data_IF_762393899234
#
_entry.id   IF_762393899234
#
_cell.length_a   1.000
_cell.length_b   1.000
_cell.length_c   1.000
_cell.angle_alpha   90.00
_cell.angle_beta   90.00
_cell.angle_gamma   90.00
#
_symmetry.space_group_name_H-M   'P 1'
#
loop_
_entity.id
_entity.type
_entity.pdbx_description
1 polymer ?
#
# COMPACT_ATOMS: atom_id res chain seq x y z
N UNK A 1 0.13 -25.62 1.35
CA UNK A 1 0.68 -24.93 0.65
C UNK A 1 1.77 -25.06 1.23
N UNK A 2 2.93 -24.62 -0.22
CA UNK A 2 4.37 -24.56 0.05
C UNK A 2 4.77 -23.13 0.55
N UNK A 3 5.45 -23.14 1.45
CA UNK A 3 6.18 -22.09 2.06
C UNK A 3 7.06 -21.44 1.29
N UNK A 4 7.06 -19.62 1.01
CA UNK A 4 7.45 -18.88 0.09
C UNK A 4 9.28 -19.46 0.04
N UNK A 5 9.69 -19.42 -0.41
CA UNK A 5 11.40 -19.49 -1.05
C UNK A 5 11.42 -18.00 -1.98
N UNK A 6 13.04 -17.11 -1.06
CA UNK A 6 13.69 -16.22 -2.07
C UNK A 6 14.38 -16.58 -3.08
N UNK A 7 14.92 -17.83 -2.80
CA UNK A 7 16.13 -18.51 -3.63
C UNK A 7 15.77 -19.28 -4.68
N UNK A 8 14.36 -19.98 -4.24
CA UNK A 8 13.30 -20.83 -5.20
C UNK A 8 12.96 -19.55 -6.34
N UNK A 9 12.40 -18.47 -5.76
CA UNK A 9 11.72 -17.64 -6.98
C UNK A 9 12.92 -17.03 -8.05
N UNK A 10 13.71 -16.32 -7.69
CA UNK A 10 15.20 -15.75 -8.01
C UNK A 10 15.55 -17.08 -9.24
N UNK A 11 15.51 -18.49 -8.58
CA UNK A 11 15.72 -19.65 -10.01
C UNK A 11 14.87 -19.33 -11.03
N UNK A 12 13.47 -19.31 -10.06
CA UNK A 12 12.07 -19.75 -11.16
C UNK A 12 12.34 -18.58 -12.41
N UNK A 13 12.79 -17.52 -12.02
CA UNK A 13 12.56 -16.26 -13.03
C UNK A 13 13.24 -16.21 -13.48
N UNK A 14 15.46 -17.04 -14.11
CA UNK A 14 16.15 -16.99 -14.78
C UNK A 14 15.45 -18.63 -15.38
N UNK A 15 15.28 -19.41 -14.78
CA UNK A 15 14.68 -20.61 -15.74
C UNK A 15 14.26 -20.58 -17.03
N UNK A 16 12.51 -19.66 -16.26
CA UNK A 16 11.69 -19.80 -17.13
C UNK A 16 11.63 -17.86 -18.14
N UNK A 17 12.94 -17.34 -17.93
CA UNK A 17 12.86 -16.22 -18.52
C UNK A 17 11.52 -15.06 -17.98
N UNK A 18 11.38 -15.26 -16.71
CA UNK A 18 9.77 -14.66 -16.47
C UNK A 18 10.25 -12.88 -16.40
N UNK A 19 9.30 -12.17 -16.97
CA UNK A 19 8.89 -10.64 -17.51
C UNK A 19 8.79 -9.76 -16.33
N UNK A 20 7.63 -10.25 -15.72
CA UNK A 20 6.69 -9.43 -14.91
C UNK A 20 6.44 -10.88 -13.70
N UNK A 21 6.76 -10.04 -12.51
CA UNK A 21 6.07 -10.61 -11.40
C UNK A 21 4.83 -9.79 -10.26
N UNK A 22 4.27 -10.59 -9.66
CA UNK A 22 3.35 -9.45 -8.72
C UNK A 22 3.85 -10.17 -7.64
N UNK A 23 4.44 -8.80 -6.59
CA UNK A 23 4.51 -8.78 -5.52
C UNK A 23 4.20 -7.83 -4.49
N UNK A 24 3.53 -8.88 -3.06
CA UNK A 24 3.75 -7.55 -2.30
C UNK A 24 4.51 -6.92 -1.81
N UNK A 25 4.56 -5.90 -1.09
CA UNK A 25 5.36 -5.12 -0.38
C UNK A 25 6.28 -5.81 0.26
N UNK A 26 5.67 -6.77 1.70
CA UNK A 26 6.74 -7.45 2.08
C UNK A 26 7.97 -7.93 1.33
N UNK A 27 7.86 -8.80 0.33
CA UNK A 27 8.60 -9.66 -1.01
C UNK A 27 9.85 -8.70 -1.21
N UNK A 28 8.95 -7.20 -1.59
CA UNK A 28 10.11 -6.69 -2.22
C UNK A 28 10.75 -5.64 -0.77
N UNK A 29 10.60 -5.49 0.20
CA UNK A 29 11.24 -5.12 1.03
C UNK A 29 12.64 -5.76 1.57
N UNK A 30 11.72 -7.28 1.43
CA UNK A 30 13.02 -8.58 2.00
C UNK A 30 14.12 -8.39 0.64
N UNK A 31 13.68 -8.39 -0.50
CA UNK A 31 15.13 -8.29 -1.07
C UNK A 31 15.75 -6.81 -1.43
N UNK A 32 15.37 -5.69 -0.92
CA UNK A 32 15.65 -4.35 -0.74
C UNK A 32 16.90 -4.47 0.78
N UNK A 33 16.52 -5.12 1.15
CA UNK A 33 17.07 -5.47 2.55
C UNK A 33 17.82 -5.82 2.51
N UNK A 34 18.09 -7.39 1.53
CA UNK A 34 19.32 -8.37 2.00
C UNK A 34 20.18 -7.92 0.66
N UNK A 35 19.88 -6.66 -0.07
CA UNK A 35 20.76 -6.35 -0.36
C UNK A 35 21.09 -7.25 -2.36
N UNK A 36 22.23 -6.55 -2.73
CA UNK A 36 22.61 -7.36 -3.83
C UNK A 36 22.59 -9.10 -3.60
N UNK A 37 23.08 -9.95 -2.48
CA UNK A 37 22.73 -11.36 -1.98
C UNK A 37 21.61 -11.73 -2.32
N UNK A 38 20.36 -11.38 -2.25
CA UNK A 38 19.14 -11.58 -2.64
C UNK A 38 18.90 -12.24 -4.13
N UNK A 39 19.79 -11.17 -5.12
CA UNK A 39 19.77 -11.35 -6.81
C UNK A 39 20.92 -11.88 -7.17
N UNK A 40 21.98 -11.64 -6.51
CA UNK A 40 23.58 -11.86 -7.01
C UNK A 40 23.58 -13.91 -7.24
N UNK A 41 23.89 -13.78 -8.73
CA UNK A 41 24.33 -15.17 -9.51
C UNK A 41 23.43 -15.51 -9.81
N UNK A 42 21.78 -14.82 -9.88
CA UNK A 42 21.13 -15.16 -11.32
C UNK A 42 21.04 -14.18 -12.32
N UNK A 43 20.50 -14.46 -13.83
CA UNK A 43 20.07 -13.56 -14.82
C UNK A 43 18.88 -13.44 -14.71
N UNK A 44 18.46 -11.93 -13.89
CA UNK A 44 17.69 -11.33 -14.27
C UNK A 44 17.08 -10.61 -14.60
N UNK A 45 17.82 -10.43 -16.20
CA UNK A 45 17.48 -9.59 -17.06
C UNK A 45 16.50 -9.59 -18.04
N UNK A 46 15.52 -10.76 -17.81
CA UNK A 46 14.69 -11.11 -18.68
C UNK A 46 13.17 -10.05 -17.71
N UNK A 47 13.47 -10.11 -16.84
CA UNK A 47 12.74 -9.36 -15.40
C UNK A 47 12.59 -7.79 -16.37
N UNK A 48 10.81 -7.51 -16.03
CA UNK A 48 10.61 -6.10 -16.71
C UNK A 48 9.74 -5.22 -15.57
N UNK A 49 8.97 -5.87 -14.94
CA UNK A 49 7.51 -5.62 -14.67
C UNK A 49 7.34 -6.21 -13.17
N UNK A 50 7.61 -5.24 -12.23
CA UNK A 50 7.17 -5.77 -10.96
C UNK A 50 5.76 -5.01 -10.56
N UNK A 51 4.68 -5.66 -10.40
CA UNK A 51 3.36 -4.96 -9.85
C UNK A 51 3.26 -5.50 -9.14
N UNK A 52 3.04 -4.37 -7.67
CA UNK A 52 3.36 -4.05 -6.39
C UNK A 52 1.72 -3.45 -5.77
N UNK A 53 1.45 -4.18 -4.74
CA UNK A 53 -0.14 -3.77 -4.08
C UNK A 53 -0.72 -4.46 -3.31
N UNK A 54 -1.65 -3.99 -2.78
CA UNK A 54 -2.25 -4.56 -1.64
C UNK A 54 -1.87 -3.54 -0.23
N UNK A 55 -0.99 -3.11 0.09
CA UNK A 55 -0.41 -2.14 0.91
C UNK A 55 0.71 -0.97 0.25
N UNK A 56 1.05 0.26 0.92
CA UNK A 56 1.86 1.04 0.18
C UNK A 56 3.19 0.87 0.48
N UNK A 57 3.72 1.22 -0.58
CA UNK A 57 5.17 1.12 -0.70
C UNK A 57 5.80 2.72 -1.07
N UNK A 58 6.72 2.47 -0.23
CA UNK A 58 7.81 3.63 0.47
C UNK A 58 9.04 3.82 -0.82
N UNK A 59 8.53 5.46 -1.32
CA UNK A 59 9.33 5.77 -2.50
C UNK A 59 10.59 5.38 -2.05
N UNK A 60 11.45 5.53 -1.13
CA UNK A 60 12.54 4.75 -0.78
C UNK A 60 13.11 3.44 -0.92
N UNK A 61 12.05 2.49 -0.67
CA UNK A 61 12.27 1.23 -1.34
C UNK A 61 12.23 0.99 -2.74
N UNK A 62 11.28 1.27 -3.31
CA UNK A 62 11.14 1.75 -4.88
C UNK A 62 12.62 1.78 -5.38
N UNK A 63 12.72 3.17 -5.15
CA UNK A 63 14.48 3.68 -5.70
C UNK A 63 15.86 2.38 -5.28
N UNK A 64 15.39 2.24 -4.14
CA UNK A 64 16.86 1.19 -3.82
C UNK A 64 15.96 -0.11 -4.58
N UNK A 65 15.07 -0.81 -4.81
CA UNK A 65 14.87 -1.89 -6.24
C UNK A 65 15.47 -1.51 -7.62
N UNK A 66 15.15 0.12 -7.77
CA UNK A 66 15.62 0.09 -9.23
C UNK A 66 16.97 0.21 -9.18
N UNK A 67 17.76 0.53 -7.87
CA UNK A 67 19.15 0.35 -7.65
C UNK A 67 19.84 -1.06 -8.08
N UNK A 68 18.86 -2.23 -7.52
CA UNK A 68 19.10 -3.87 -7.38
C UNK A 68 18.80 -4.23 -8.97
N UNK A 69 17.65 -3.94 -9.59
CA UNK A 69 17.16 -4.77 -10.35
C UNK A 69 17.19 -3.39 -11.65
N UNK A 70 17.84 -2.43 -12.27
CA UNK A 70 18.07 -1.37 -13.05
C UNK A 70 17.03 -1.97 -14.41
N UNK A 71 16.67 -2.85 -15.28
CA UNK A 71 16.00 -3.13 -16.05
C UNK A 71 14.40 -3.57 -15.31
N UNK A 72 14.45 -2.98 -14.56
CA UNK A 72 12.75 -3.66 -14.05
C UNK A 72 12.09 -2.03 -13.63
N UNK A 73 10.91 -2.13 -14.05
CA UNK A 73 9.98 -1.01 -13.25
C UNK A 73 8.77 -1.41 -12.59
N UNK A 74 8.86 -0.62 -11.42
CA UNK A 74 7.90 -0.57 -10.25
C UNK A 74 6.79 -0.52 -10.40
N UNK A 75 5.07 -0.88 -10.82
CA UNK A 75 3.87 -0.81 -11.46
C UNK A 75 3.24 -1.06 -9.77
N UNK A 76 2.78 0.14 -9.46
CA UNK A 76 1.25 0.18 -7.87
C UNK A 76 -0.08 -0.01 -8.92
N UNK A 77 -0.43 -0.33 -7.82
CA UNK A 77 -1.65 -0.56 -8.21
C UNK A 77 -2.70 -0.64 -6.47
N UNK A 78 -3.99 0.06 -6.87
CA UNK A 78 -4.61 0.06 -5.17
C UNK A 78 -5.98 -0.57 -6.35
N UNK A 79 -6.04 -1.15 -5.01
CA UNK A 79 -7.90 -2.01 -4.72
C UNK A 79 -8.02 -2.43 -3.96
N UNK A 80 -9.52 -3.01 -3.15
CA UNK A 80 -9.76 -3.70 -2.28
C UNK A 80 -10.94 -5.43 -2.56
N UNK A 81 -10.59 -5.66 -1.66
CA UNK A 81 -11.61 -7.22 -2.13
C UNK A 81 -12.31 -7.19 -2.69
N UNK A 82 -13.38 -5.95 -2.39
CA UNK A 82 -15.22 -6.00 -2.90
C UNK A 82 -14.63 -5.05 -4.44
N UNK A 83 -13.84 -4.69 -4.56
CA UNK A 83 -13.31 -4.43 -6.08
C UNK A 83 -13.03 -5.49 -7.17
N UNK A 84 -12.94 -6.80 -6.72
CA UNK A 84 -12.47 -7.77 -7.01
C UNK A 84 -10.94 -8.04 -7.40
N UNK A 85 -10.27 -6.72 -7.81
CA UNK A 85 -8.58 -6.32 -8.12
C UNK A 85 -8.79 -4.88 -7.88
N UNK A 86 -7.59 -4.83 -8.71
CA UNK A 86 -7.02 -3.36 -9.02
C UNK A 86 -8.48 -2.05 -9.50
N UNK A 87 -8.71 -0.97 -9.08
CA UNK A 87 -9.18 0.06 -9.63
C UNK A 87 -8.31 1.27 -10.48
N UNK A 88 -7.03 1.37 -9.55
CA UNK A 88 -6.21 2.19 -9.75
C UNK A 88 -4.85 1.21 -9.91
N UNK A 89 -4.08 2.05 -11.10
CA UNK A 89 -3.12 1.26 -11.58
C UNK A 89 -2.05 1.92 -12.59
N UNK A 90 -0.86 1.67 -12.42
CA UNK A 90 0.19 2.44 -13.30
C UNK A 90 -0.30 1.37 -14.61
N UNK A 91 -0.50 2.07 -15.50
CA UNK A 91 -1.05 1.96 -16.86
C UNK A 91 0.35 1.75 -18.31
N UNK A 92 1.55 2.35 -17.53
CA UNK A 92 2.32 2.32 -18.73
C UNK A 92 3.66 2.54 -17.92
N UNK A 93 4.86 2.19 -18.47
CA UNK A 93 6.26 2.82 -17.93
C UNK A 93 6.52 4.39 -17.70
N UNK A 94 6.08 4.97 -17.95
CA UNK A 94 6.35 6.84 -17.71
C UNK A 94 5.49 7.03 -16.50
N UNK A 95 4.35 6.10 -16.16
CA UNK A 95 3.35 6.31 -14.92
C UNK A 95 4.23 5.59 -13.40
N UNK A 96 5.39 4.39 -14.02
CA UNK A 96 6.01 4.07 -13.10
C UNK A 96 7.10 5.14 -12.49
N UNK A 97 7.46 6.46 -12.78
CA UNK A 97 7.95 7.64 -12.46
C UNK A 97 7.47 8.46 -11.32
N UNK A 98 5.84 7.84 -11.34
CA UNK A 98 4.80 9.36 -10.87
C UNK A 98 5.23 8.72 -9.28
N UNK A 99 5.90 9.35 -8.63
CA UNK A 99 6.42 9.59 -7.29
C UNK A 99 5.04 8.94 -6.36
N UNK A 100 4.93 7.87 -5.53
CA UNK A 100 3.94 8.15 -4.30
C UNK A 100 2.95 7.76 -5.21
N UNK A 101 2.43 8.04 -6.37
CA UNK A 101 1.06 7.33 -7.26
C UNK A 101 0.82 6.08 -7.05
N UNK A 102 -0.28 5.39 -6.61
CA UNK A 102 -1.06 4.13 -7.27
C UNK A 102 -1.24 3.95 -8.47
N UNK A 103 -1.30 4.78 -9.10
CA UNK A 103 -1.74 5.08 -10.86
C UNK A 103 -2.96 5.74 -11.32
N UNK A 104 -3.42 5.44 -12.05
CA UNK A 104 -4.66 5.99 -13.03
C UNK A 104 -5.94 5.28 -12.88
N UNK A 105 -7.07 6.11 -12.77
CA UNK A 105 -8.47 5.15 -12.46
C UNK A 105 -8.57 3.69 -13.66
N UNK A 106 -9.16 3.07 -13.38
CA UNK A 106 -8.65 1.51 -14.72
C UNK A 106 -9.92 2.18 -15.57
N UNK A 107 -9.95 1.30 -16.81
CA UNK A 107 -10.80 1.57 -17.74
C UNK A 107 -12.03 0.88 -17.09
N UNK A 108 -13.94 1.57 -17.51
CA UNK A 108 -15.02 0.82 -16.60
C UNK A 108 -15.08 1.07 -15.68
N UNK A 109 -14.00 1.65 -14.76
CA UNK A 109 -14.72 2.05 -13.51
C UNK A 109 -14.52 3.90 -13.02
N UNK A 110 -15.48 4.49 -12.22
CA UNK A 110 -15.65 5.60 -11.88
C UNK A 110 -15.28 5.57 -10.27
N UNK A 111 -14.77 6.86 -10.10
CA UNK A 111 -14.38 7.17 -9.13
C UNK A 111 -14.58 9.00 -8.52
N UNK A 112 -14.37 9.10 -7.10
CA UNK A 112 -14.59 10.12 -6.86
C UNK A 112 -14.50 9.91 -5.16
N UNK A 113 -13.63 11.53 -4.97
CA UNK A 113 -12.77 11.39 -3.24
C UNK A 113 -14.20 12.38 -2.53
N UNK A 114 -14.45 12.02 -1.64
CA UNK A 114 -15.64 12.88 -0.69
C UNK A 114 -15.42 12.84 0.26
N UNK A 115 -15.58 14.44 0.45
CA UNK A 115 -15.68 14.48 2.28
C UNK A 115 -16.42 13.08 3.55
N UNK A 116 -15.53 12.54 4.42
CA UNK A 116 -16.24 11.88 5.10
C UNK A 116 -17.35 11.89 5.84
N UNK A 117 -17.18 13.38 5.99
CA UNK A 117 -18.85 13.61 7.19
C UNK A 117 -19.97 14.26 6.64
N UNK A 118 -19.87 14.46 5.46
CA UNK A 118 -20.99 14.83 4.35
C UNK A 118 -21.35 14.37 3.11
N UNK A 119 -20.36 13.57 2.30
CA UNK A 119 -20.67 12.54 1.38
C UNK A 119 -20.72 13.48 0.40
N UNK A 120 -19.62 14.86 0.47
CA UNK A 120 -19.77 15.66 -0.49
C UNK A 120 -18.41 15.38 -1.52
N UNK A 121 -18.50 15.56 -3.05
CA UNK A 121 -17.34 15.09 -3.89
C UNK A 121 -16.31 16.45 -3.47
N UNK A 122 -14.84 16.27 -3.64
CA UNK A 122 -14.15 17.14 -3.10
C UNK A 122 -13.23 17.65 -4.57
N UNK A 123 -12.82 18.77 -4.81
CA UNK A 123 -12.19 18.35 -5.82
C UNK A 123 -10.40 18.13 -5.46
N UNK A 124 -9.88 17.97 -6.88
CA UNK A 124 -8.76 17.60 -6.86
C UNK A 124 -7.85 18.02 -5.74
N UNK A 125 -6.72 17.29 -5.45
CA UNK A 125 -5.83 17.73 -4.58
C UNK A 125 -6.03 17.68 -2.67
N UNK A 126 -7.94 17.41 -2.64
CA UNK A 126 -8.18 17.25 -1.73
C UNK A 126 -7.71 16.31 -0.99
N UNK A 127 -7.37 15.55 0.05
CA UNK A 127 -7.76 14.64 0.50
C UNK A 127 -9.38 14.38 1.59
N UNK A 128 -9.58 12.73 0.78
CA UNK A 128 -11.14 12.77 1.45
C UNK A 128 -11.48 11.02 0.83
N UNK A 129 -12.14 10.59 1.35
CA UNK A 129 -12.50 9.15 1.04
C UNK A 129 -12.66 8.71 -0.17
N UNK A 130 -12.16 7.53 -0.68
CA UNK A 130 -12.48 7.32 -2.27
C UNK A 130 -13.74 6.67 -1.83
N UNK A 131 -14.34 6.48 -3.06
CA UNK A 131 -15.65 6.01 -3.26
C UNK A 131 -15.51 5.51 -4.79
N UNK A 132 -15.95 4.14 -4.92
CA UNK A 132 -15.80 3.36 -6.44
C UNK A 132 -16.79 2.87 -7.13
N UNK A 133 -17.15 3.15 -8.54
CA UNK A 133 -18.49 2.49 -8.94
C UNK A 133 -17.89 1.80 -10.37
N UNK A 134 -18.65 0.97 -10.59
CA UNK A 134 -18.32 -0.53 -11.86
C UNK A 134 -18.53 -1.64 -11.91
N UNK A 135 -18.39 -2.24 -13.07
CA UNK A 135 -18.83 -3.82 -12.79
C UNK A 135 -18.20 -4.60 -12.42
N UNK A 136 -17.04 -4.42 -11.51
CA UNK A 136 -16.10 -5.08 -10.59
C UNK A 136 -16.23 -4.96 -9.41
N UNK A 137 -17.00 -4.01 -9.03
CA UNK A 137 -17.89 -3.79 -7.40
C UNK A 137 -18.04 -5.28 -7.18
N UNK A 138 -18.43 -5.85 -6.24
CA UNK A 138 -18.76 -7.10 -5.68
C UNK A 138 -20.43 -6.54 -5.17
N UNK A 139 -20.92 -8.07 -5.79
CA UNK A 139 -22.60 -8.36 -5.35
C UNK A 139 -23.08 -8.08 -3.84
N UNK A 140 -22.23 -8.26 -2.85
CA UNK A 140 -22.37 -8.01 -1.58
C UNK A 140 -21.60 -9.00 -0.89
N UNK A 141 -21.67 -8.89 0.59
CA UNK A 141 -21.14 -9.95 1.13
C UNK A 141 -22.16 -10.97 1.83
N UNK A 142 -21.64 -12.49 1.86
CA UNK A 142 -22.61 -13.58 1.85
C UNK A 142 -23.43 -13.53 3.03
N UNK A 143 -24.93 -13.41 2.66
CA UNK A 143 -25.55 -13.08 4.55
C UNK A 143 -25.39 -11.85 5.00
N UNK A 144 -25.00 -11.36 4.79
CA UNK A 144 -24.72 -9.92 5.33
C UNK A 144 -25.12 -8.64 4.72
N UNK A 145 -26.05 -8.34 4.04
CA UNK A 145 -27.18 -7.84 3.42
C UNK A 145 -26.67 -6.07 3.92
N UNK A 146 -26.54 -5.79 5.90
CA UNK A 146 -26.78 -4.85 6.42
C UNK A 146 -25.22 -4.06 6.10
N UNK A 147 -23.85 -4.90 6.50
CA UNK A 147 -22.59 -4.45 6.08
C UNK A 147 -22.55 -4.21 4.86
N UNK A 148 -23.23 -5.21 3.73
CA UNK A 148 -22.92 -4.66 2.43
C UNK A 148 -23.59 -3.14 1.72
N UNK A 149 -24.95 -3.07 2.41
CA UNK A 149 -25.94 -1.58 2.43
C UNK A 149 -24.98 -0.37 3.04
N UNK A 150 -23.71 -0.93 4.33
CA UNK A 150 -22.82 0.40 4.97
C UNK A 150 -21.87 0.68 3.93
N UNK A 151 -21.59 -0.30 2.75
CA UNK A 151 -20.07 0.45 2.32
C UNK A 151 -20.56 0.54 1.02
N UNK A 152 -21.36 0.20 0.37
CA UNK A 152 -22.57 0.18 -0.75
C UNK A 152 -23.45 0.50 -1.31
N UNK A 153 -23.20 2.25 -1.59
CA UNK A 153 -24.57 2.88 -1.16
C UNK A 153 -25.79 2.48 -2.69
N UNK A 154 -26.94 3.16 -2.09
CA UNK A 154 -28.15 2.77 -3.42
C UNK A 154 -27.43 3.34 -4.83
N UNK A 155 -26.92 3.95 -5.17
CA UNK A 155 -26.50 4.11 -6.08
C UNK A 155 -25.29 3.27 -6.91
N UNK A 156 -24.86 2.81 -6.35
CA UNK A 156 -23.75 1.96 -6.17
C UNK A 156 -22.10 1.99 -6.29
N UNK A 157 -22.31 2.99 -5.42
CA UNK A 157 -20.85 3.54 -4.78
C UNK A 157 -20.55 2.74 -3.85
N UNK A 158 -19.58 2.21 -4.07
CA UNK A 158 -18.40 1.70 -2.60
C UNK A 158 -17.60 2.48 -2.12
N UNK A 159 -17.72 2.65 -0.66
CA UNK A 159 -17.13 3.15 -0.07
C UNK A 159 -15.89 2.64 0.21
N UNK A 160 -14.65 2.94 -0.06
CA UNK A 160 -13.87 2.24 0.34
C UNK A 160 -13.27 2.08 1.73
N UNK A 161 -13.44 3.29 2.61
CA UNK A 161 -13.34 3.35 3.60
C UNK A 161 -11.45 4.01 3.79
N UNK A 162 -10.89 4.17 2.69
CA UNK A 162 -9.78 4.74 2.96
C UNK A 162 -9.63 5.92 1.58
N UNK A 163 -8.61 6.55 2.74
CA UNK A 163 -8.06 8.42 2.58
C UNK A 163 -7.35 8.39 1.26
N UNK A 164 -7.47 9.08 0.70
CA UNK A 164 -6.87 9.35 -0.55
C UNK A 164 -6.90 10.60 -1.07
N UNK A 165 -6.03 11.28 -2.15
CA UNK A 165 -6.51 12.29 -3.27
C UNK A 165 -5.98 12.10 -4.68
N UNK A 166 -6.91 12.49 -5.46
CA UNK A 166 -6.50 12.20 -6.90
C UNK A 166 -5.92 13.63 -7.33
N UNK A 167 -4.73 13.54 -7.98
CA UNK A 167 -4.28 14.92 -8.99
C UNK A 167 -4.67 15.51 -9.90
N UNK A 168 -4.75 16.59 -10.57
CA UNK A 168 -4.86 17.14 -11.33
C UNK A 168 -5.06 16.32 -13.28
N UNK A 169 -3.73 15.74 -12.60
CA UNK A 169 -3.00 14.28 -13.97
C UNK A 169 -4.01 13.52 -14.10
N UNK A 170 -4.47 12.96 -12.88
CA UNK A 170 -5.95 11.90 -12.64
C UNK A 170 -5.18 10.75 -12.03
N UNK A 171 -3.90 11.18 -10.90
CA UNK A 171 -3.54 10.11 -10.06
C UNK A 171 -3.91 9.93 -9.24
N UNK A 172 -4.04 8.77 -8.32
CA UNK A 172 -4.24 8.31 -6.89
C UNK A 172 -3.18 8.34 -6.11
N UNK A 173 -3.63 8.74 -5.00
CA UNK A 173 -2.97 9.47 -4.12
C UNK A 173 -3.22 8.66 -2.65
N UNK A 174 -2.84 7.37 -2.38
CA UNK A 174 -2.62 7.25 -0.95
C UNK A 174 -2.10 8.21 0.04
N UNK A 175 -3.56 7.88 1.74
CA UNK A 175 -3.02 8.78 2.53
C UNK A 175 -3.16 8.11 3.53
N UNK A 176 -4.36 7.40 4.23
CA UNK A 176 -4.40 6.31 5.27
C UNK A 176 -5.60 5.59 5.33
N UNK A 177 -5.65 4.64 5.95
CA UNK A 177 -7.30 4.25 6.40
C UNK A 177 -7.94 5.12 7.00
N UNK A 178 -9.19 5.13 7.30
CA UNK A 178 -10.61 6.17 7.99
C UNK A 178 -10.45 5.85 8.98
N UNK A 179 -10.42 4.23 9.16
CA UNK A 179 -10.50 3.51 10.75
C UNK A 179 -9.66 3.91 11.76
N UNK A 180 -7.94 3.62 10.64
CA UNK A 180 -6.98 3.51 11.66
C UNK A 180 -6.69 4.85 11.83
N UNK A 181 -7.27 6.18 11.39
CA UNK A 181 -6.89 7.47 12.03
C UNK A 181 -6.95 7.70 13.36
N UNK A 182 -5.93 7.89 14.21
CA UNK A 182 -5.65 8.25 15.60
C UNK A 182 -6.45 9.52 16.07
N UNK A 183 -7.53 9.65 17.04
CA UNK A 183 -8.13 10.66 16.98
C UNK A 183 -7.56 11.34 18.19
N UNK A 184 -6.25 12.36 18.06
CA UNK A 184 -5.89 13.19 19.17
C UNK A 184 -6.37 14.59 20.05
N UNK A 185 -6.77 14.58 20.81
CA UNK A 185 -7.22 15.92 21.09
C UNK A 185 -8.09 16.94 20.26
N UNK A 186 -8.98 15.77 19.51
CA UNK A 186 -9.91 16.62 18.12
C UNK A 186 -8.84 16.69 17.00
N UNK A 187 -7.61 16.12 16.76
CA UNK A 187 -6.94 16.05 15.67
C UNK A 187 -6.88 14.97 14.92
N UNK A 188 -7.06 14.63 13.67
CA UNK A 188 -6.75 13.44 13.40
C UNK A 188 -5.03 13.14 12.76
N UNK A 189 -5.10 11.88 13.69
CA UNK A 189 -3.23 11.87 13.29
C UNK A 189 -3.22 10.23 12.63
N UNK A 190 -2.67 9.84 11.41
CA UNK A 190 -1.68 9.41 10.74
C UNK A 190 -1.22 8.47 11.41
N UNK A 191 -1.13 6.79 11.62
CA UNK A 191 -0.17 6.18 11.88
C UNK A 191 1.11 6.10 10.74
N UNK A 192 0.26 6.02 9.45
CA UNK A 192 1.05 5.83 8.42
C UNK A 192 2.89 6.70 8.56
N UNK A 193 2.37 8.09 8.98
CA UNK A 193 2.90 9.58 8.64
C UNK A 193 3.93 9.00 10.05
N UNK A 194 3.44 8.43 11.02
CA UNK A 194 4.32 8.29 12.01
C UNK A 194 5.09 7.29 11.80
N UNK A 195 4.86 5.84 11.86
CA UNK A 195 5.21 4.82 10.71
C UNK A 195 6.73 5.17 10.46
N UNK A 196 6.50 6.06 8.97
CA UNK A 196 7.37 7.06 8.23
C UNK A 196 8.35 7.36 8.63
N UNK A 197 7.67 8.20 9.92
CA UNK A 197 9.45 9.06 10.40
C UNK A 197 9.60 8.26 11.44
N UNK A 198 9.36 7.05 11.95
CA UNK A 198 9.84 6.54 13.01
C UNK A 198 11.02 4.95 12.23
N UNK A 199 10.81 4.79 10.90
CA UNK A 199 11.65 3.97 10.25
C UNK A 199 12.49 5.07 9.59
N UNK A 200 13.05 6.05 9.20
CA UNK A 200 13.76 6.65 9.35
C UNK A 200 15.02 6.89 10.50
N UNK A 201 15.12 6.27 11.63
CA UNK A 201 15.82 6.21 12.23
C UNK A 201 16.74 4.69 11.75
N UNK A 202 17.89 5.18 11.92
CA UNK A 202 18.96 3.78 11.81
C UNK A 202 18.58 2.63 12.45
N UNK A 203 18.38 2.61 13.80
CA UNK A 203 18.10 1.19 15.02
C UNK A 203 16.58 0.82 14.20
N UNK A 204 15.63 1.29 13.85
CA UNK A 204 14.68 0.73 13.14
C UNK A 204 14.54 -0.31 12.08
N UNK A 205 14.03 -1.30 12.49
CA UNK A 205 13.88 -2.49 11.42
C UNK A 205 12.31 -2.39 11.06
N UNK A 206 11.73 -2.27 11.72
CA UNK A 206 9.79 -2.17 11.28
C UNK A 206 9.26 -0.94 12.50
N UNK A 207 8.58 -0.29 11.92
CA UNK A 207 7.67 0.32 12.74
C UNK A 207 5.70 0.02 12.82
N UNK A 208 5.05 0.13 13.77
CA UNK A 208 3.58 0.07 13.63
C UNK A 208 3.20 1.09 14.58
N UNK A 209 2.16 1.90 14.49
CA UNK A 209 2.07 3.28 15.55
C UNK A 209 0.18 2.60 15.29
N UNK A 210 -0.22 2.39 16.66
CA UNK A 210 -1.99 1.89 17.52
C UNK A 210 -2.12 3.09 18.05
N UNK A 211 -3.56 3.56 17.93
CA UNK A 211 -4.13 4.03 19.18
C UNK A 211 -4.48 3.25 20.67
N UNK A 212 -3.45 3.97 21.49
CA UNK A 212 -3.47 3.69 23.19
C UNK A 212 -4.44 4.11 24.11
N UNK A 213 -5.92 3.53 24.23
CA UNK A 213 -6.59 4.33 25.66
C UNK A 213 -6.25 4.30 26.61
N UNK A 214 -5.70 5.00 27.71
CA UNK A 214 -5.15 5.12 29.15
C UNK A 214 -6.13 5.78 29.54
N UNK A 215 -6.91 4.63 30.70
CA UNK A 215 -7.86 5.00 32.01
C UNK A 215 -7.49 6.02 32.79
N UNK A 216 -7.26 7.07 32.94
CA UNK A 216 -7.33 8.40 33.59
C UNK A 216 -5.98 8.60 33.85
N UNK A 217 -5.85 10.23 34.57
CA UNK A 217 -5.16 11.28 35.17
C UNK A 217 -3.61 11.24 35.14
N UNK A 218 -2.68 11.36 34.39
CA UNK A 218 -1.33 12.02 34.73
C UNK A 218 -0.71 10.66 34.13
N UNK A 219 -0.52 10.71 32.74
CA UNK A 219 1.00 10.24 32.26
C UNK A 219 1.49 11.37 31.68
N UNK A 220 2.59 11.60 32.11
CA UNK A 220 3.51 12.80 31.93
C UNK A 220 4.48 12.11 30.45
N UNK A 221 4.75 11.06 30.09
CA UNK A 221 4.94 10.07 28.50
C UNK A 221 4.88 8.95 28.46
N UNK A 222 4.05 8.20 27.44
CA UNK A 222 3.78 6.94 26.91
C UNK A 222 4.88 6.55 26.07
N UNK A 223 5.84 6.01 25.66
CA UNK A 223 6.54 5.33 24.73
C UNK A 223 6.19 3.70 24.35
N UNK A 224 6.06 3.26 23.66
CA UNK A 224 6.32 1.96 23.35
C UNK A 224 6.86 1.86 22.12
N UNK A 225 8.25 0.99 21.93
CA UNK A 225 9.60 0.80 20.62
C UNK A 225 9.25 -0.60 21.17
N UNK A 226 8.37 -1.25 19.94
CA UNK A 226 8.81 -3.06 19.63
C UNK A 226 10.21 -3.24 18.81
N UNK A 227 10.98 -2.86 19.45
CA UNK A 227 12.60 -2.42 18.68
C UNK A 227 12.76 -3.88 18.47
N UNK A 228 12.78 -4.78 17.73
CA UNK A 228 13.26 -6.28 18.08
C UNK A 228 14.62 -5.50 17.51
N UNK A 229 15.62 -5.62 17.97
CA UNK A 229 17.06 -5.17 17.82
C UNK A 229 17.74 -6.01 16.90
N UNK A 230 18.42 -4.67 16.30
CA UNK A 230 18.94 -5.85 14.74
C UNK A 230 20.07 -6.71 15.60
N UNK A 231 19.83 -7.96 16.19
CA UNK A 231 20.73 -9.25 16.43
C UNK A 231 21.85 -8.94 15.77
N UNK A 232 23.54 -8.85 16.48
CA UNK A 232 24.40 -9.11 15.67
C UNK A 232 24.76 -10.09 15.26
N UNK A 233 23.94 -11.13 16.05
CA UNK A 233 23.85 -12.86 15.55
C UNK A 233 22.65 -13.01 15.56
N UNK A 234 22.03 -13.61 14.40
CA UNK A 234 20.51 -14.17 13.85
C UNK A 234 20.53 -15.63 14.62
N UNK A 235 19.70 -15.27 15.62
CA UNK A 235 17.86 -16.09 16.54
C UNK A 235 16.98 -15.39 16.90
N UNK A 236 16.07 -16.01 16.67
CA UNK A 236 14.61 -15.55 16.78
C UNK A 236 14.66 -15.65 18.20
#
# INVERSE_FOLDING_TARGET
MGRFDLKQMMKTIEEHRISQVAWAPPIVVAIVKDGNRATDGYDLRSLRLVQCGGAPLRKSIISKLKKQLPNVQVAQAYGVTETTGRVFGTMGFKECEVEGATGKLMANFQAKVVDPSNGVALHPLIPGELWVKGPFVMKGYVDDKEATNAIVDSEGWLKSGDLCYIDNEGYLFFVNRLKELIKYKGYQVAPAELEHLLQTHPDTVDAAVIPYVVHYKRIRRLVFIDAIPKSVQGKV
#
